data_IF_842695220563
#
_entry.id   IF_842695220563
#
_cell.length_a   1.000
_cell.length_b   1.000
_cell.length_c   1.000
_cell.angle_alpha   90.00
_cell.angle_beta   90.00
_cell.angle_gamma   90.00
#
_symmetry.space_group_name_H-M   'P 1'
#
loop_
_entity.id
_entity.type
_entity.pdbx_description
1 polymer ?
#
# COMPACT_ATOMS: atom_id res chain seq x y z
N UNK A 1 -7.04 3.34 12.48
CA UNK A 1 -7.05 3.29 11.00
C UNK A 1 -5.58 3.80 10.51
N UNK A 2 -4.87 3.32 9.62
CA UNK A 2 -3.62 3.72 9.10
C UNK A 2 -3.58 4.36 7.94
N UNK A 3 -3.44 5.60 7.99
CA UNK A 3 -3.64 6.23 6.26
C UNK A 3 -2.35 7.05 5.80
N UNK A 4 -2.31 7.45 4.80
CA UNK A 4 -1.22 7.12 3.47
C UNK A 4 -0.66 5.97 3.11
N UNK A 5 -1.26 5.31 3.05
CA UNK A 5 -0.99 3.84 2.35
C UNK A 5 -1.02 3.46 0.89
N UNK A 6 -0.04 2.68 0.78
CA UNK A 6 -0.26 2.42 -0.90
C UNK A 6 -0.02 0.66 -0.65
N UNK A 7 -0.88 0.18 -2.29
CA UNK A 7 -0.07 -0.97 -2.54
C UNK A 7 1.15 -1.35 -3.06
N UNK A 8 2.30 -1.95 -2.46
CA UNK A 8 3.23 -2.38 -3.47
C UNK A 8 3.10 -3.45 -4.25
N UNK A 9 2.75 -4.72 -3.58
CA UNK A 9 2.16 -6.13 -4.03
C UNK A 9 0.91 -6.95 -3.28
N UNK A 10 0.36 -7.90 -4.21
CA UNK A 10 -0.67 -8.74 -4.08
C UNK A 10 0.06 -9.99 -3.60
N UNK A 11 -0.20 -10.74 -3.46
CA UNK A 11 -0.04 -12.38 -3.60
C UNK A 11 -0.78 -13.18 -3.11
N UNK A 12 -0.92 -14.72 -3.89
CA UNK A 12 -1.78 -15.32 -3.77
C UNK A 12 -1.34 -15.98 -1.89
N UNK A 13 -1.93 -16.62 -1.07
CA UNK A 13 -1.55 -16.94 0.08
C UNK A 13 -0.83 -18.44 0.13
N UNK A 14 -1.30 -19.29 -0.78
CA UNK A 14 -0.10 -20.76 -0.80
C UNK A 14 0.67 -20.74 -1.91
N UNK A 15 1.69 -21.44 -0.52
CA UNK A 15 3.10 -21.45 -0.89
C UNK A 15 3.20 -22.46 -1.99
N UNK A 16 2.41 -23.91 -1.81
CA UNK A 16 2.27 -25.28 -2.44
C UNK A 16 1.25 -24.92 -3.56
N UNK A 17 0.58 -24.38 -4.02
CA UNK A 17 -0.29 -24.16 -4.37
C UNK A 17 -0.46 -22.38 -5.47
N UNK A 18 0.00 -22.14 -5.86
CA UNK A 18 0.55 -20.55 -6.72
C UNK A 18 -0.67 -20.66 -7.63
N UNK A 19 -1.33 -21.30 -7.92
CA UNK A 19 -2.54 -20.89 -8.82
C UNK A 19 -4.13 -20.96 -8.02
N UNK A 20 -4.18 -20.70 -6.78
CA UNK A 20 -5.31 -20.60 -5.95
C UNK A 20 -5.39 -19.53 -5.37
N UNK A 21 -6.20 -18.50 -5.21
CA UNK A 21 -6.29 -17.41 -3.93
C UNK A 21 -7.10 -17.59 -2.84
N UNK A 22 -7.00 -18.70 -2.75
CA UNK A 22 -8.22 -19.90 -1.40
C UNK A 22 -7.93 -21.03 -1.39
N UNK A 23 -8.06 -21.64 0.02
CA UNK A 23 -7.83 -23.24 0.42
C UNK A 23 -9.51 -23.63 0.70
N UNK A 24 -9.80 -25.04 0.80
CA UNK A 24 -10.68 -25.58 0.86
C UNK A 24 -10.48 -25.50 2.40
N UNK A 25 -11.23 -25.35 3.37
CA UNK A 25 -11.92 -25.84 5.19
C UNK A 25 -12.72 -26.51 5.32
N UNK A 26 -12.73 -27.37 6.67
CA UNK A 26 -13.71 -27.69 6.77
C UNK A 26 -14.94 -27.12 7.35
N UNK A 27 -16.16 -27.56 6.78
CA UNK A 27 -17.25 -26.68 7.66
C UNK A 27 -17.44 -26.36 8.88
N UNK A 28 -16.84 -27.74 9.53
CA UNK A 28 -17.42 -28.30 11.20
C UNK A 28 -16.21 -27.52 11.72
N UNK A 29 -14.87 -27.83 12.58
CA UNK A 29 -14.18 -27.33 12.61
C UNK A 29 -13.44 -26.34 11.96
N UNK A 30 -13.23 -25.74 11.02
CA UNK A 30 -12.49 -25.02 10.62
C UNK A 30 -11.11 -25.35 9.97
N UNK A 31 -10.58 -25.96 9.87
CA UNK A 31 -9.21 -27.07 9.77
C UNK A 31 -9.42 -26.42 8.26
N UNK A 32 -8.03 -26.42 7.60
CA UNK A 32 -7.97 -26.57 6.36
C UNK A 32 -8.14 -27.79 6.08
N UNK A 33 -8.68 -28.33 4.66
CA UNK A 33 -9.04 -29.59 4.31
C UNK A 33 -7.51 -29.87 2.66
N UNK A 34 -7.08 -31.10 2.83
CA UNK A 34 -6.34 -31.41 2.17
C UNK A 34 -7.34 -32.27 0.85
N UNK A 35 -6.56 -31.74 -0.37
CA UNK A 35 -7.66 -32.22 -1.51
C UNK A 35 -8.40 -32.75 -1.77
N UNK A 36 -8.19 -33.82 -1.08
CA UNK A 36 -9.45 -34.71 -1.28
C UNK A 36 -10.77 -34.34 -0.62
N UNK A 37 -11.12 -33.39 0.17
CA UNK A 37 -12.51 -33.38 0.71
C UNK A 37 -12.90 -33.60 1.66
N UNK A 38 -11.77 -34.63 2.57
CA UNK A 38 -11.52 -35.32 3.38
C UNK A 38 -11.35 -34.44 5.04
N UNK A 39 -11.87 -34.19 5.63
CA UNK A 39 -11.67 -34.12 7.18
C UNK A 39 -10.67 -35.18 8.20
N UNK A 40 -9.55 -35.09 8.54
CA UNK A 40 -9.30 -35.69 9.42
C UNK A 40 -9.89 -36.09 10.86
N UNK A 41 -10.95 -35.27 11.18
CA UNK A 41 -11.45 -35.00 12.96
C UNK A 41 -12.95 -35.48 12.16
N UNK A 42 -13.73 -34.82 11.20
CA UNK A 42 -15.02 -35.16 10.45
C UNK A 42 -15.44 -36.11 9.96
N UNK A 43 -14.22 -36.68 8.87
CA UNK A 43 -14.38 -37.76 7.62
C UNK A 43 -14.68 -36.41 6.67
N UNK A 44 -15.60 -37.48 5.66
CA UNK A 44 -15.92 -36.45 4.24
C UNK A 44 -17.19 -35.16 5.09
N UNK A 45 -16.52 -34.13 4.08
CA UNK A 45 -17.15 -32.70 4.07
C UNK A 45 -17.18 -32.40 2.69
N UNK A 46 -18.38 -31.15 2.62
CA UNK A 46 -17.99 -30.15 1.66
C UNK A 46 -17.33 -29.73 1.17
N UNK A 47 -16.23 -28.96 2.24
CA UNK A 47 -16.04 -27.74 1.98
C UNK A 47 -16.11 -26.42 2.10
N UNK A 48 -15.46 -25.44 2.74
CA UNK A 48 -16.05 -24.43 2.27
C UNK A 48 -14.81 -23.79 1.65
N UNK A 49 -14.80 -22.93 0.41
CA UNK A 49 -14.05 -22.18 0.56
C UNK A 49 -13.68 -20.50 0.87
N UNK A 50 -12.14 -20.48 1.29
CA UNK A 50 -11.97 -19.52 1.86
C UNK A 50 -10.46 -18.64 0.86
N UNK A 51 -11.21 -17.85 0.80
CA UNK A 51 -9.86 -16.69 0.47
C UNK A 51 -9.11 -16.19 1.00
N UNK A 52 -8.08 -15.55 0.53
CA UNK A 52 -7.09 -14.65 1.35
C UNK A 52 -6.17 -14.30 0.41
N UNK A 53 -5.52 -13.04 0.68
CA UNK A 53 -4.22 -12.64 0.04
C UNK A 53 -3.02 -12.70 0.63
N UNK A 54 -2.18 -12.06 0.65
CA UNK A 54 -0.64 -11.54 1.42
C UNK A 54 -0.64 -10.09 0.59
N UNK A 55 -0.72 -9.14 1.39
CA UNK A 55 -0.71 -7.89 0.90
C UNK A 55 0.36 -7.05 1.56
N UNK A 56 1.27 -6.35 0.92
CA UNK A 56 2.61 -5.64 0.87
C UNK A 56 1.81 -3.98 1.09
N UNK A 57 1.44 -3.68 2.17
CA UNK A 57 1.56 -1.85 1.85
C UNK A 57 2.75 -1.60 2.46
N UNK A 58 2.58 -0.15 2.18
CA UNK A 58 3.84 0.96 1.92
C UNK A 58 3.33 2.43 2.57
N UNK A 59 3.76 2.55 3.54
CA UNK A 59 3.18 4.16 3.91
C UNK A 59 5.00 4.35 3.99
N UNK A 60 5.01 6.07 3.88
CA UNK A 60 5.72 7.04 4.19
C UNK A 60 7.46 6.46 5.30
N UNK A 61 6.96 5.73 5.92
CA UNK A 61 8.11 5.12 7.25
C UNK A 61 8.27 3.72 6.55
N UNK A 62 7.35 3.14 6.50
CA UNK A 62 7.72 1.05 6.20
C UNK A 62 6.75 0.50 5.36
N UNK A 63 6.95 -0.59 5.08
CA UNK A 63 6.89 -1.53 4.35
C UNK A 63 6.19 -2.84 5.69
N UNK A 64 4.57 -2.68 5.60
CA UNK A 64 3.84 -3.85 6.28
C UNK A 64 3.31 -4.97 5.17
N UNK A 65 3.86 -6.17 5.90
CA UNK A 65 3.12 -7.15 4.78
C UNK A 65 2.24 -8.24 6.11
N UNK A 66 1.10 -8.20 5.18
CA UNK A 66 -0.38 -8.41 5.91
C UNK A 66 -0.88 -10.01 5.05
N UNK A 67 -1.93 -10.25 5.79
CA UNK A 67 -2.86 -11.18 4.99
C UNK A 67 -4.46 -10.42 5.31
N UNK A 68 -4.84 -10.61 3.96
CA UNK A 68 -6.10 -10.24 4.18
C UNK A 68 -7.39 -10.96 4.21
N UNK A 69 -8.27 -11.37 4.53
CA UNK A 69 -9.05 -12.70 4.78
C UNK A 69 -10.46 -12.04 3.74
N UNK A 70 -11.04 -13.45 3.66
CA UNK A 70 -11.99 -13.25 2.52
C UNK A 70 -13.15 -12.20 2.70
N UNK A 71 -13.35 -11.58 3.98
CA UNK A 71 -14.37 -10.74 4.02
C UNK A 71 -13.91 -9.59 3.35
N UNK A 72 -12.57 -9.33 3.50
CA UNK A 72 -11.95 -7.59 3.08
C UNK A 72 -11.35 -7.94 1.95
N UNK A 73 -11.05 -8.79 1.67
CA UNK A 73 -10.34 -8.91 0.12
C UNK A 73 -11.93 -8.96 -1.05
N UNK A 74 -13.02 -9.92 -0.86
CA UNK A 74 -14.06 -9.69 -1.35
C UNK A 74 -14.60 -7.94 -1.31
N UNK A 75 -14.37 -7.30 -0.13
CA UNK A 75 -14.86 -5.77 -0.25
C UNK A 75 -13.92 -5.01 -1.09
N UNK A 76 -12.70 -5.18 -1.06
CA UNK A 76 -11.81 -5.11 -1.99
C UNK A 76 -11.98 -5.00 -3.39
N UNK A 77 -12.19 -6.50 -3.88
CA UNK A 77 -12.32 -6.58 -4.75
C UNK A 77 -13.38 -5.70 -5.39
N UNK A 78 -14.71 -5.98 -4.58
CA UNK A 78 -15.81 -4.95 -5.28
C UNK A 78 -15.62 -3.59 -5.02
N UNK A 79 -14.72 -2.53 -4.10
CA UNK A 79 -14.76 -1.30 -4.58
C UNK A 79 -13.77 -1.11 -5.16
N UNK A 80 -12.77 -1.95 -5.76
CA UNK A 80 -12.06 -1.74 -6.70
C UNK A 80 -11.91 -2.05 -8.30
N UNK A 81 -13.59 -2.63 -8.35
CA UNK A 81 -13.95 -3.31 -9.28
C UNK A 81 -13.16 -4.67 -9.83
N UNK A 82 -13.30 -5.24 -9.41
CA UNK A 82 -12.98 -6.68 -9.71
C UNK A 82 -14.13 -7.97 -9.45
N UNK A 83 -14.49 -8.36 -10.35
CA UNK A 83 -15.80 -9.04 -10.20
C UNK A 83 -15.96 -10.16 -10.06
N UNK A 84 -14.85 -11.36 -10.37
CA UNK A 84 -14.41 -12.79 -10.08
C UNK A 84 -13.05 -12.58 -9.63
N UNK A 85 -13.14 -13.30 -7.95
CA UNK A 85 -11.96 -13.48 -7.21
C UNK A 85 -11.89 -14.85 -7.14
N UNK A 86 -11.80 -15.68 -8.09
CA UNK A 86 -11.83 -16.59 -8.96
C UNK A 86 -10.94 -17.13 -10.41
N UNK A 87 -11.15 -15.68 -10.56
CA UNK A 87 -10.21 -15.42 -12.20
C UNK A 87 -9.13 -15.30 -12.03
N UNK A 88 -7.87 -15.95 -12.51
CA UNK A 88 -6.42 -15.96 -12.40
C UNK A 88 -6.10 -14.58 -12.52
N UNK A 89 -6.70 -13.38 -13.08
CA UNK A 89 -6.45 -12.01 -13.12
C UNK A 89 -7.29 -11.18 -12.40
N UNK A 90 -7.85 -11.98 -11.05
CA UNK A 90 -8.64 -10.87 -10.06
C UNK A 90 -7.77 -9.86 -8.97
N UNK A 91 -6.42 -11.05 -8.30
CA UNK A 91 -5.33 -10.48 -8.08
C UNK A 91 -4.54 -9.39 -8.99
N UNK A 92 -3.74 -9.85 -10.12
CA UNK A 92 -3.33 -8.65 -11.13
C UNK A 92 -4.24 -7.45 -11.13
N UNK A 93 -5.35 -7.83 -11.42
CA UNK A 93 -6.21 -6.17 -11.89
C UNK A 93 -6.40 -5.74 -10.44
N UNK A 94 -6.87 -6.16 -9.39
CA UNK A 94 -7.12 -5.88 -8.10
C UNK A 94 -5.64 -4.49 -7.52
N UNK A 95 -4.49 -5.24 -7.92
CA UNK A 95 -3.03 -4.59 -7.62
C UNK A 95 -3.01 -3.57 -9.11
N UNK A 96 -3.31 -3.98 -10.31
CA UNK A 96 -3.17 -2.51 -10.96
C UNK A 96 -4.49 -1.44 -10.33
N UNK A 97 -5.92 -1.99 -9.82
CA UNK A 97 -6.53 -0.56 -9.69
C UNK A 97 -5.82 -0.25 -8.35
N UNK A 98 -5.59 -0.53 -7.55
CA UNK A 98 -4.54 0.20 -6.24
C UNK A 98 -3.33 0.74 -6.62
N UNK A 99 -2.44 0.30 -7.87
CA UNK A 99 -1.61 1.72 -8.12
C UNK A 99 -1.37 2.95 -8.20
N UNK A 100 -0.50 3.51 -7.32
CA UNK A 100 -1.09 4.66 -7.28
C UNK A 100 -1.71 5.00 -6.68
N UNK A 101 -2.74 4.36 -5.92
CA UNK A 101 -3.50 5.09 -5.12
C UNK A 101 -3.50 5.33 -3.46
N UNK A 102 -3.75 5.79 -3.08
CA UNK A 102 -3.79 6.06 -1.75
C UNK A 102 -4.47 6.11 -0.90
N UNK A 103 -5.03 5.38 0.26
CA UNK A 103 -5.40 4.27 0.90
C UNK A 103 -5.49 4.81 2.26
N UNK A 104 -6.54 4.38 3.32
CA UNK A 104 -6.97 4.18 4.60
C UNK A 104 -7.31 2.80 4.76
N UNK A 105 -6.31 2.54 5.44
CA UNK A 105 -6.61 0.58 6.12
C UNK A 105 -7.11 1.08 7.84
N UNK A 106 -7.94 0.08 8.02
CA UNK A 106 -8.68 0.03 9.30
C UNK A 106 -7.95 -1.07 9.70
N UNK A 107 -7.21 -1.28 10.53
CA UNK A 107 -7.22 -3.13 11.37
C UNK A 107 -6.97 -3.12 13.31
N UNK A 108 -7.20 -4.17 13.45
CA UNK A 108 -7.43 -4.76 14.58
C UNK A 108 -5.95 -5.54 15.44
N UNK A 109 -5.78 -4.63 16.72
CA UNK A 109 -4.58 -5.50 17.11
C UNK A 109 -4.81 -6.73 18.12
N UNK A 110 -4.28 -7.54 17.96
CA UNK A 110 -4.10 -9.09 18.72
C UNK A 110 -3.24 -9.07 19.49
N UNK A 111 -3.77 -10.12 20.28
CA UNK A 111 -2.15 -11.46 20.45
C UNK A 111 -2.82 -12.39 20.03
N UNK A 112 -1.77 -13.02 19.10
CA UNK A 112 -1.91 -14.48 18.71
C UNK A 112 -2.11 -15.47 19.95
N UNK A 113 -2.91 -16.66 19.36
CA UNK A 113 -3.74 -17.50 20.41
C UNK A 113 -2.42 -18.07 21.30
N UNK A 114 -0.88 -17.85 20.98
CA UNK A 114 -0.39 -18.67 21.65
C UNK A 114 0.39 -17.56 22.99
N UNK A 115 0.43 -16.52 22.62
CA UNK A 115 0.93 -15.28 23.59
C UNK A 115 1.68 -15.05 23.39
N UNK A 116 3.02 -15.57 22.11
CA UNK A 116 3.78 -15.22 21.31
C UNK A 116 4.38 -14.04 20.70
N UNK A 117 3.35 -13.67 20.43
CA UNK A 117 3.31 -12.54 18.71
C UNK A 117 2.21 -11.86 18.77
N UNK A 118 2.32 -10.48 17.81
CA UNK A 118 0.93 -9.73 17.96
C UNK A 118 0.37 -10.50 16.71
N UNK A 119 -0.85 -9.89 16.23
CA UNK A 119 -1.08 -9.64 14.99
C UNK A 119 -1.59 -8.88 14.50
N UNK A 120 -1.69 -8.14 13.35
CA UNK A 120 -2.63 -7.28 12.95
C UNK A 120 -3.64 -8.07 11.60
N UNK A 121 -5.21 -7.53 12.20
CA UNK A 121 -5.79 -7.83 11.36
C UNK A 121 -6.75 -7.05 10.49
N UNK A 122 -6.50 -6.86 9.28
CA UNK A 122 -6.65 -5.83 8.42
C UNK A 122 -8.24 -6.25 7.95
N UNK A 123 -9.45 -5.11 8.60
CA UNK A 123 -10.54 -5.85 7.78
C UNK A 123 -11.56 -4.73 7.23
N UNK A 124 -10.77 -3.77 6.83
CA UNK A 124 -11.36 -2.56 5.86
C UNK A 124 -10.25 -1.86 5.08
N UNK A 125 -10.11 -1.73 3.75
CA UNK A 125 -9.30 -0.94 2.67
C UNK A 125 -10.27 -0.12 2.23
N UNK A 126 -10.12 1.24 2.01
CA UNK A 126 -10.80 1.65 1.56
C UNK A 126 -9.73 3.16 0.88
N UNK A 127 -10.33 3.92 -0.08
CA UNK A 127 -9.52 5.41 -0.83
C UNK A 127 -9.26 6.23 0.63
N UNK A 128 -8.22 7.01 0.54
CA UNK A 128 -7.84 8.03 1.20
C UNK A 128 -8.52 9.01 0.80
N UNK A 129 -9.16 9.29 -0.16
CA UNK A 129 -9.80 10.70 -0.17
C UNK A 129 -11.50 10.93 -0.34
N UNK A 130 -11.75 10.42 1.04
CA UNK A 130 -13.34 10.60 1.75
C UNK A 130 -13.12 11.13 2.99
N UNK A 131 -13.97 12.05 3.73
CA UNK A 131 -13.75 12.51 4.86
C UNK A 131 -13.10 12.10 5.78
N UNK A 132 -13.54 10.69 6.38
CA UNK A 132 -12.90 10.17 7.13
C UNK A 132 -11.37 9.80 6.75
N UNK A 133 -11.22 9.99 5.60
CA UNK A 133 -9.37 9.25 5.32
C UNK A 133 -8.54 11.10 5.47
N UNK A 134 -9.23 11.64 4.95
CA UNK A 134 -9.05 13.09 4.88
C UNK A 134 -8.56 13.87 6.59
N UNK A 135 -9.06 13.90 7.38
CA UNK A 135 -9.32 14.13 8.95
C UNK A 135 -8.40 13.04 9.48
N UNK A 136 -7.94 11.88 9.44
CA UNK A 136 -7.31 10.88 9.44
C UNK A 136 -5.64 10.99 9.59
N UNK A 137 -5.59 11.65 8.38
CA UNK A 137 -3.91 12.30 7.59
C UNK A 137 -3.75 13.63 8.91
N UNK A 138 -4.55 14.30 8.91
CA UNK A 138 -4.44 15.36 9.63
C UNK A 138 -4.16 14.81 11.31
N UNK A 139 -4.24 13.70 11.77
CA UNK A 139 -4.37 13.28 13.43
C UNK A 139 -3.05 12.78 13.60
N UNK A 140 -3.25 11.63 12.36
CA UNK A 140 -1.83 10.50 12.75
C UNK A 140 -0.59 10.63 12.18
N UNK A 141 -0.19 11.86 10.94
CA UNK A 141 1.12 12.21 10.34
C UNK A 141 1.57 13.11 10.86
N UNK A 142 0.79 14.26 11.79
CA UNK A 142 1.20 15.37 13.17
C UNK A 142 2.12 14.24 14.24
N UNK A 143 1.85 13.19 14.42
CA UNK A 143 1.95 12.38 15.51
C UNK A 143 3.29 11.46 15.15
N UNK A 144 2.85 10.92 14.21
CA UNK A 144 3.96 9.60 13.60
C UNK A 144 5.33 9.90 13.46
N UNK A 145 6.01 9.20 13.56
CA UNK A 145 7.55 9.50 13.34
C UNK A 145 7.99 8.52 11.75
N UNK A 146 8.07 9.43 10.81
CA UNK A 146 8.51 8.60 9.69
C UNK A 146 9.73 8.09 10.70
N UNK A 147 9.90 6.28 10.57
CA UNK A 147 10.78 6.07 10.96
C UNK A 147 10.74 4.27 10.27
N UNK A 148 12.20 3.97 9.70
CA UNK A 148 11.88 3.01 8.55
C UNK A 148 12.09 3.68 7.21
N UNK A 149 13.43 2.95 6.76
CA UNK A 149 13.43 3.25 4.86
C UNK A 149 13.75 1.95 4.25
N UNK A 150 13.21 2.30 3.02
CA UNK A 150 12.52 2.80 2.21
C UNK A 150 11.03 2.60 1.94
N UNK A 151 10.32 3.75 2.03
CA UNK A 151 8.70 3.66 1.86
C UNK A 151 8.46 5.03 0.67
N UNK A 152 7.34 5.13 0.47
CA UNK A 152 6.69 5.37 -0.47
C UNK A 152 6.49 7.11 0.35
N UNK A 153 7.04 8.45 -0.12
CA UNK A 153 6.49 9.51 0.57
C UNK A 153 6.02 10.50 -0.65
N UNK A 154 5.01 11.66 0.44
CA UNK A 154 4.62 12.24 -0.59
C UNK A 154 5.32 13.23 -0.47
N UNK A 155 6.02 13.83 -1.85
CA UNK A 155 7.33 14.86 -2.27
C UNK A 155 6.59 15.84 -3.16
N UNK A 156 8.04 17.36 -3.14
CA UNK A 156 7.52 18.29 -4.57
C UNK A 156 8.62 17.79 -5.35
N UNK A 157 8.50 17.76 -6.57
CA UNK A 157 9.39 17.64 -7.79
C UNK A 157 10.72 17.97 -7.40
N UNK A 158 10.73 19.37 -7.45
CA UNK A 158 12.12 20.13 -6.86
C UNK A 158 12.86 19.44 -5.35
N UNK A 159 12.46 18.78 -5.01
CA UNK A 159 13.27 17.93 -3.82
C UNK A 159 13.16 16.71 -4.14
N UNK A 160 12.99 16.24 -5.10
CA UNK A 160 13.28 14.63 -5.44
C UNK A 160 14.70 14.48 -6.22
N UNK A 161 15.46 13.79 -5.91
CA UNK A 161 17.27 13.59 -6.04
C UNK A 161 17.18 11.65 -6.36
N UNK A 162 18.57 12.32 -6.70
CA UNK A 162 19.37 10.75 -7.02
C UNK A 162 20.95 11.23 -5.90
N UNK A 163 21.29 10.64 -5.17
CA UNK A 163 22.38 10.35 -4.13
C UNK A 163 23.64 10.12 -5.29
N UNK A 164 24.85 10.53 -4.62
CA UNK A 164 26.12 9.70 -5.62
C UNK A 164 26.01 8.11 -5.44
N UNK A 165 25.09 7.31 -4.75
CA UNK A 165 25.20 5.70 -4.82
C UNK A 165 24.05 5.67 -5.77
N UNK A 166 23.16 6.30 -6.48
CA UNK A 166 22.07 6.28 -7.17
C UNK A 166 20.95 6.06 -6.48
N UNK A 167 20.77 6.16 -5.00
CA UNK A 167 19.75 5.92 -4.54
C UNK A 167 18.59 6.96 -4.79
N UNK A 168 17.54 6.56 -4.84
CA UNK A 168 16.57 7.74 -4.51
C UNK A 168 16.17 8.25 -3.62
N UNK A 169 16.27 9.99 -3.40
CA UNK A 169 15.93 10.30 -2.07
C UNK A 169 15.52 11.70 -2.52
N UNK A 170 14.65 11.85 -0.94
CA UNK A 170 14.33 13.45 -0.52
C UNK A 170 15.53 14.74 -0.14
N UNK A 171 15.77 15.29 -0.81
CA UNK A 171 16.39 16.60 -0.05
C UNK A 171 16.00 17.58 0.20
N UNK A 172 16.21 18.14 1.51
CA UNK A 172 15.69 19.23 1.98
C UNK A 172 17.19 19.93 2.67
N UNK A 173 17.45 21.05 2.46
CA UNK A 173 18.72 22.11 2.74
C UNK A 173 19.92 20.92 2.10
N UNK A 174 20.65 20.63 3.55
CA UNK A 174 21.80 19.61 3.49
C UNK A 174 21.19 18.23 4.32
N UNK A 175 19.84 17.73 4.02
CA UNK A 175 19.45 16.85 4.70
C UNK A 175 18.90 15.72 3.49
N UNK A 176 19.38 14.65 3.40
CA UNK A 176 19.27 13.91 2.85
C UNK A 176 18.42 12.32 3.28
N UNK A 177 17.29 11.81 2.64
CA UNK A 177 16.71 11.03 3.16
C UNK A 177 16.09 9.95 1.98
N UNK A 178 16.79 8.53 2.00
CA UNK A 178 16.36 7.55 0.90
C UNK A 178 15.20 6.99 1.24
N UNK A 179 14.32 6.81 -0.14
CA UNK A 179 12.85 6.37 -0.21
C UNK A 179 13.08 5.53 -2.01
N UNK A 180 11.68 4.80 -1.40
CA UNK A 180 11.58 3.77 -2.68
C UNK A 180 11.11 5.04 -4.11
N UNK A 181 9.70 5.55 -3.68
CA UNK A 181 9.31 6.34 -4.67
C UNK A 181 8.86 7.55 -3.92
N UNK A 182 8.75 8.42 -4.80
CA UNK A 182 7.89 9.96 -4.46
C UNK A 182 6.30 9.37 -4.69
N UNK A 183 5.39 10.16 -4.34
CA UNK A 183 4.11 10.32 -4.49
C UNK A 183 4.09 11.53 -5.10
N UNK A 184 3.17 12.12 -6.02
CA UNK A 184 3.29 13.42 -6.43
C UNK A 184 2.08 14.02 -7.19
N UNK A 185 1.77 14.87 -7.01
CA UNK A 185 0.34 15.18 -7.53
C UNK A 185 0.51 16.61 -8.45
N UNK A 186 0.32 15.82 -10.04
CA UNK A 186 0.69 16.75 -11.08
C UNK A 186 -0.47 17.37 -11.88
N UNK A 187 -0.51 18.31 -12.67
CA UNK A 187 -1.71 18.70 -14.05
C UNK A 187 -0.98 18.87 -14.95
N UNK A 188 -0.90 17.95 -15.86
CA UNK A 188 -0.36 17.85 -17.35
C UNK A 188 -0.79 19.30 -18.04
N UNK A 189 0.25 19.90 -18.90
CA UNK A 189 0.31 21.14 -19.25
C UNK A 189 0.22 21.34 -20.68
N UNK A 190 0.52 19.15 -21.59
CA UNK A 190 0.47 19.22 -22.41
C UNK A 190 0.46 18.05 -22.94
N UNK A 191 -0.22 18.11 -24.22
CA UNK A 191 -0.41 15.99 -24.54
C UNK A 191 0.82 15.52 -24.45
N UNK A 192 0.69 14.47 -24.10
CA UNK A 192 2.28 13.63 -24.14
C UNK A 192 3.07 13.45 -25.65
N UNK A 193 3.97 13.72 -25.50
CA UNK A 193 5.12 14.30 -26.48
C UNK A 193 5.61 12.18 -26.57
N UNK A 194 5.62 11.52 -27.74
CA UNK A 194 5.90 10.30 -28.09
C UNK A 194 7.19 10.40 -28.98
N UNK A 195 8.00 9.09 -28.30
CA UNK A 195 9.68 8.94 -29.17
C UNK A 195 9.40 7.26 -29.20
N UNK A 196 9.73 7.16 -30.48
CA UNK A 196 9.91 5.72 -30.54
C UNK A 196 11.46 5.06 -30.48
N UNK A 197 11.61 3.72 -29.26
CA UNK A 197 12.77 4.23 -28.57
C UNK A 197 13.75 3.13 -29.63
N UNK A 198 14.69 3.56 -30.18
CA UNK A 198 16.02 2.85 -31.27
C UNK A 198 16.11 1.64 -30.71
N UNK A 199 16.01 0.50 -32.01
CA UNK A 199 16.28 -0.94 -31.60
C UNK A 199 15.56 -1.67 -30.51
N UNK A 200 14.57 -0.64 -29.99
CA UNK A 200 13.64 -2.06 -29.21
C UNK A 200 12.03 -1.54 -29.60
N UNK A 201 10.99 -2.78 -29.95
CA UNK A 201 9.39 -1.94 -30.04
C UNK A 201 9.08 -1.40 -28.46
N UNK A 202 9.18 -0.59 -28.74
CA UNK A 202 8.75 0.70 -26.94
C UNK A 202 8.75 1.96 -27.31
N UNK A 203 7.77 2.43 -26.80
CA UNK A 203 7.83 4.10 -26.41
C UNK A 203 8.02 4.79 -25.61
N UNK A 204 8.65 5.93 -25.86
CA UNK A 204 8.93 7.06 -24.73
C UNK A 204 7.90 7.78 -24.65
N UNK A 205 7.53 8.28 -23.60
CA UNK A 205 6.35 8.97 -23.53
C UNK A 205 6.38 10.28 -22.52
N UNK A 206 6.73 10.74 -22.77
CA UNK A 206 6.98 12.38 -22.16
C UNK A 206 6.12 13.87 -21.72
N UNK A 207 5.34 13.78 -21.38
CA UNK A 207 4.07 14.71 -21.03
C UNK A 207 5.17 15.44 -20.00
N UNK A 208 4.52 17.02 -19.91
CA UNK A 208 4.69 17.85 -19.49
C UNK A 208 3.98 18.65 -18.79
N UNK A 209 4.17 18.66 -17.11
CA UNK A 209 3.54 18.94 -16.14
C UNK A 209 3.68 20.07 -15.06
N UNK A 210 2.53 20.48 -14.59
CA UNK A 210 3.06 21.30 -13.11
C UNK A 210 2.90 20.60 -12.04
N UNK A 211 3.36 20.64 -11.25
CA UNK A 211 3.88 20.13 -10.10
C UNK A 211 3.25 20.90 -8.76
N UNK A 212 1.57 20.14 -8.58
CA UNK A 212 0.43 21.19 -7.69
C UNK A 212 1.34 21.35 -6.37
N UNK A 213 2.61 20.76 -6.09
CA UNK A 213 2.81 21.23 -4.56
C UNK A 213 3.90 22.92 -4.90
N UNK A 214 4.79 22.56 -5.88
CA UNK A 214 5.38 24.02 -5.62
C UNK A 214 4.95 24.57 -7.14
N UNK A 215 4.27 24.29 -8.07
CA UNK A 215 3.78 24.97 -9.25
C UNK A 215 4.85 25.26 -10.37
N UNK A 216 5.80 24.39 -10.20
CA UNK A 216 6.80 24.26 -11.17
C UNK A 216 6.61 23.48 -12.37
N UNK A 217 7.04 23.51 -13.64
CA UNK A 217 6.78 22.42 -14.45
C UNK A 217 7.89 21.49 -14.23
N UNK A 218 7.75 20.63 -14.84
CA UNK A 218 8.56 19.02 -14.57
C UNK A 218 8.20 18.13 -15.86
N UNK A 219 8.93 17.37 -16.12
CA UNK A 219 9.29 16.82 -17.09
C UNK A 219 8.74 15.56 -16.42
N UNK A 220 7.44 14.25 -17.01
CA UNK A 220 7.49 13.16 -16.39
C UNK A 220 7.49 12.63 -17.88
N UNK A 221 7.96 10.80 -17.02
CA UNK A 221 8.71 10.14 -18.79
C UNK A 221 8.06 8.68 -17.89
N UNK A 222 7.51 8.12 -18.77
CA UNK A 222 7.45 6.31 -18.73
C UNK A 222 7.66 5.52 -20.03
N UNK A 223 8.46 4.55 -20.15
CA UNK A 223 8.78 3.76 -21.50
C UNK A 223 8.56 2.46 -21.53
N UNK A 224 8.17 1.52 -22.32
CA UNK A 224 7.52 0.62 -22.48
C UNK A 224 6.98 0.01 -23.82
N UNK A 225 6.34 -1.13 -24.11
CA UNK A 225 5.53 -1.77 -25.02
C UNK A 225 4.11 -0.28 -25.01
N UNK A 226 4.16 -0.46 -26.27
CA UNK A 226 2.61 0.93 -26.54
C UNK A 226 1.68 0.53 -25.92
N UNK A 227 1.41 -1.17 -25.66
CA UNK A 227 0.01 -1.43 -24.59
C UNK A 227 0.60 -1.18 -23.02
N UNK A 228 1.18 -1.58 -22.24
CA UNK A 228 1.93 -0.67 -21.13
C UNK A 228 1.97 0.81 -20.98
N UNK A 229 2.02 1.32 -22.01
CA UNK A 229 2.03 2.95 -21.70
C UNK A 229 0.85 3.52 -21.81
N UNK A 230 0.04 3.06 -22.83
CA UNK A 230 -1.53 3.46 -23.51
C UNK A 230 -2.17 4.61 -22.68
N UNK A 231 -2.22 4.15 -21.33
CA UNK A 231 -2.95 4.72 -20.43
C UNK A 231 -2.63 6.62 -20.64
N UNK A 232 -1.20 6.32 -20.75
CA UNK A 232 -0.03 7.73 -20.18
C UNK A 232 0.03 8.44 -21.62
N UNK A 233 0.02 7.97 -22.53
CA UNK A 233 -0.25 7.79 -23.98
C UNK A 233 -1.37 9.24 -24.21
N UNK A 234 -2.51 8.50 -23.63
CA UNK A 234 -4.00 8.78 -23.51
C UNK A 234 -4.56 10.28 -22.30
N UNK A 235 -3.51 10.46 -21.77
CA UNK A 235 -3.40 11.19 -20.33
C UNK A 235 -3.95 12.52 -21.43
N UNK A 236 -4.87 13.39 -21.08
CA UNK A 236 -5.77 14.31 -21.47
C UNK A 236 -4.69 15.92 -21.18
N UNK A 237 -4.48 17.16 -22.11
CA UNK A 237 -3.80 18.32 -21.28
C UNK A 237 -5.46 18.83 -19.95
N UNK A 238 -4.52 19.34 -19.35
CA UNK A 238 -5.35 19.82 -18.20
C UNK A 238 -5.65 18.46 -16.78
N UNK A 239 -5.16 17.38 -17.10
CA UNK A 239 -5.87 16.27 -16.04
C UNK A 239 -5.18 16.65 -14.88
N UNK A 240 -5.21 15.82 -14.08
CA UNK A 240 -5.05 16.04 -12.68
C UNK A 240 -4.22 14.66 -12.57
N UNK A 241 -2.90 14.17 -12.16
CA UNK A 241 -2.52 12.89 -12.45
C UNK A 241 -1.53 12.83 -10.83
N UNK A 242 -2.52 11.85 -10.48
CA UNK A 242 -1.18 11.56 -9.62
C UNK A 242 0.01 10.34 -9.81
N UNK A 243 0.71 10.13 -9.31
CA UNK A 243 1.96 9.52 -9.89
C UNK A 243 3.07 8.87 -8.56
N UNK A 244 3.44 7.82 -8.85
CA UNK A 244 4.78 6.94 -8.39
C UNK A 244 6.03 7.45 -9.03
N UNK A 245 6.70 7.96 -8.73
CA UNK A 245 7.93 8.14 -9.27
C UNK A 245 9.35 7.74 -8.37
N UNK A 246 9.79 6.31 -8.96
CA UNK A 246 11.25 6.13 -8.08
C UNK A 246 12.69 6.54 -8.81
N UNK A 247 12.57 6.95 -10.02
CA UNK A 247 13.86 7.67 -10.69
C UNK A 247 13.82 8.54 -10.83
N UNK A 248 15.16 9.44 -11.49
CA UNK A 248 15.09 10.80 -11.94
C UNK A 248 16.08 10.51 -13.11
N UNK A 249 15.80 10.60 -14.70
CA UNK A 249 16.47 10.58 -15.42
C UNK A 249 17.90 11.65 -15.83
N UNK A 250 18.98 11.45 -16.25
CA UNK A 250 19.73 12.29 -16.69
C UNK A 250 19.46 13.90 -16.87
N UNK A 251 18.01 13.60 -17.78
CA UNK A 251 18.05 15.12 -18.25
C UNK A 251 16.81 16.02 -17.08
N UNK A 252 16.61 15.30 -16.32
CA UNK A 252 15.67 15.77 -15.07
C UNK A 252 14.09 15.64 -15.00
N UNK A 253 13.74 14.74 -16.00
CA UNK A 253 12.85 13.98 -15.94
C UNK A 253 12.09 12.51 -14.96
N UNK A 254 10.71 12.95 -14.39
CA UNK A 254 10.60 11.77 -13.37
C UNK A 254 10.22 10.48 -14.09
N UNK A 255 10.99 9.23 -13.79
CA UNK A 255 10.85 8.40 -14.03
C UNK A 255 9.24 7.71 -13.31
N UNK A 256 8.23 7.72 -14.26
CA UNK A 256 6.61 7.17 -13.74
C UNK A 256 6.75 5.47 -13.88
N UNK A 257 6.77 5.27 -12.24
CA UNK A 257 6.08 3.44 -12.49
C UNK A 257 5.12 2.90 -12.64
N UNK A 258 4.00 4.13 -11.63
CA UNK A 258 2.61 4.12 -11.76
C UNK A 258 2.19 5.66 -11.68
N UNK A 259 0.78 5.32 -12.39
CA UNK A 259 0.27 6.96 -12.80
C UNK A 259 -1.50 6.81 -12.74
N UNK A 260 -2.44 7.20 -11.76
CA UNK A 260 -3.67 7.35 -11.65
C UNK A 260 -4.23 8.89 -12.36
N UNK A 261 -5.13 8.98 -13.17
CA UNK A 261 -5.72 9.89 -13.27
C UNK A 261 -7.30 10.51 -12.40
N UNK A 262 -6.46 11.66 -11.51
CA UNK A 262 -7.88 12.07 -10.56
C UNK A 262 -8.99 13.01 -11.23
N UNK A 263 -9.87 12.33 -10.74
CA UNK A 263 -11.73 12.93 -11.20
C UNK A 263 -11.10 14.36 -10.88
N UNK A 264 -11.58 15.05 -11.83
CA UNK A 264 -11.88 16.85 -11.52
C UNK A 264 -12.75 17.13 -10.06
N UNK A 265 -13.81 16.46 -10.36
CA UNK A 265 -14.34 16.70 -8.86
C UNK A 265 -13.33 16.39 -7.42
N UNK A 266 -12.27 15.88 -7.45
CA UNK A 266 -11.60 15.48 -6.33
C UNK A 266 -9.89 16.42 -6.20
N UNK A 267 -9.93 16.56 -7.50
CA UNK A 267 -8.52 17.09 -7.65
C UNK A 267 -7.92 17.97 -6.90
N UNK A 268 -8.75 19.28 -5.88
CA UNK A 268 -8.77 19.95 -5.17
C UNK A 268 -8.18 19.03 -3.71
N UNK A 269 -9.18 18.00 -2.91
CA UNK A 269 -8.52 17.47 -1.92
C UNK A 269 -7.41 16.31 -1.73
N UNK A 270 -7.05 15.77 -3.01
CA UNK A 270 -5.64 15.31 -3.76
C UNK A 270 -4.61 16.52 -3.06
N UNK A 271 -5.27 17.44 -4.11
CA UNK A 271 -3.89 18.47 -3.89
C UNK A 271 -3.86 18.94 -2.31
N UNK A 272 -4.82 19.12 -2.04
CA UNK A 272 -4.33 19.95 -0.45
C UNK A 272 -3.97 19.00 0.75
N UNK A 273 -4.67 17.47 0.37
CA UNK A 273 -3.57 16.13 0.93
C UNK A 273 -2.38 15.99 0.66
N UNK A 274 -1.91 16.14 -0.49
CA UNK A 274 -0.41 15.47 -1.12
C UNK A 274 0.22 17.19 -0.54
N UNK A 275 -0.23 18.14 -0.86
CA UNK A 275 0.84 18.92 -0.33
C UNK A 275 1.15 18.73 1.35
N UNK A 276 -0.13 18.87 2.25
CA UNK A 276 0.10 19.07 3.90
C UNK A 276 0.61 17.87 4.69
N UNK A 277 0.46 16.62 3.41
CA UNK A 277 1.59 15.27 3.74
C UNK A 277 2.98 15.63 3.17
N UNK A 278 3.10 16.21 2.15
CA UNK A 278 4.80 16.91 1.86
C UNK A 278 5.50 17.81 2.70
N UNK A 279 4.45 18.65 3.49
CA UNK A 279 4.91 19.62 4.53
C UNK A 279 5.22 18.48 5.90
N UNK A 280 4.33 17.61 6.37
CA UNK A 280 4.74 16.83 7.10
C UNK A 280 5.93 16.71 6.98
N UNK A 281 6.31 15.59 6.25
CA UNK A 281 7.18 14.89 5.87
C UNK A 281 8.67 15.87 5.84
N UNK A 282 8.81 16.96 5.26
CA UNK A 282 9.73 17.76 5.43
C UNK A 282 10.06 18.48 6.65
N UNK A 283 9.02 18.96 7.38
CA UNK A 283 8.97 18.81 9.14
C UNK A 283 9.64 18.25 9.71
N UNK A 284 9.59 16.69 9.57
CA UNK A 284 9.92 15.89 10.41
C UNK A 284 11.25 15.62 9.81
N UNK A 285 11.76 15.63 8.71
CA UNK A 285 12.84 15.44 8.57
C UNK A 285 14.06 16.35 8.84
N UNK A 286 13.57 17.81 9.20
CA UNK A 286 13.82 18.94 10.09
C UNK A 286 13.96 18.76 11.64
N UNK A 287 13.31 17.84 12.21
CA UNK A 287 13.21 17.82 13.69
C UNK A 287 14.70 17.20 13.81
N UNK A 288 15.76 17.24 14.76
CA UNK A 288 16.70 16.59 15.31
C UNK A 288 16.53 15.49 16.36
N UNK A 289 16.38 14.23 15.25
CA UNK A 289 16.34 13.18 15.43
C UNK A 289 17.45 12.93 16.78
N UNK A 290 17.14 12.42 17.87
CA UNK A 290 17.22 11.75 19.53
C UNK A 290 16.41 10.42 19.17
N UNK A 291 17.52 9.07 19.33
CA UNK A 291 17.77 7.69 19.02
C UNK A 291 16.45 7.52 20.57
N UNK A 292 16.63 8.38 21.67
CA UNK A 292 15.64 8.62 22.40
C UNK A 292 13.30 8.54 22.12
N UNK A 293 13.26 9.59 21.41
CA UNK A 293 12.42 9.42 20.88
C UNK A 293 11.58 8.51 20.12
N UNK A 294 12.30 7.73 19.16
CA UNK A 294 11.91 6.71 18.63
C UNK A 294 12.39 5.18 19.32
N UNK A 295 12.53 5.00 20.16
CA UNK A 295 12.88 4.30 21.45
C UNK A 295 11.41 4.26 22.21
N UNK A 296 11.26 5.49 22.94
CA UNK A 296 10.11 5.78 23.60
C UNK A 296 8.69 5.38 23.05
N UNK A 297 7.99 5.37 21.72
CA UNK A 297 6.81 5.12 21.45
C UNK A 297 7.16 3.67 20.87
N UNK A 298 8.15 2.84 20.42
CA UNK A 298 8.80 1.74 20.66
C UNK A 298 8.43 0.47 21.48
N UNK A 299 8.78 1.83 22.70
CA UNK A 299 8.69 1.05 24.15
C UNK A 299 7.28 1.10 24.72
N UNK A 300 6.71 2.07 24.51
CA UNK A 300 4.98 2.03 24.59
C UNK A 300 4.07 1.11 24.26
N UNK A 301 4.65 0.61 22.62
CA UNK A 301 3.92 -0.62 21.92
C UNK A 301 4.38 -1.94 22.63
N UNK A 302 5.99 -1.68 23.03
CA UNK A 302 6.42 -2.84 24.13
C UNK A 302 5.88 -3.14 25.58
N UNK A 303 5.87 -1.88 25.88
CA UNK A 303 5.39 -2.03 27.27
C UNK A 303 3.81 -2.36 27.40
N UNK A 304 3.25 -2.36 26.62
CA UNK A 304 1.59 -3.11 26.02
C UNK A 304 2.11 -4.65 26.01
N UNK A 305 2.87 -4.34 24.92
CA UNK A 305 3.51 -6.08 25.44
C UNK A 305 3.83 -6.97 26.34
N UNK A 306 4.56 -6.07 27.29
CA UNK A 306 5.06 -6.45 28.59
C UNK A 306 4.35 -6.58 29.59
N UNK A 307 3.20 -5.53 29.33
CA UNK A 307 1.79 -5.76 30.12
C UNK A 307 0.84 -6.90 30.18
N UNK A 308 1.69 -8.01 30.49
CA UNK A 308 1.33 -9.55 30.51
C UNK A 308 0.55 -9.79 31.00
N UNK A 309 -1.20 -10.41 30.73
CA UNK A 309 -1.89 -11.34 31.43
C UNK A 309 -1.41 -12.33 31.11
N UNK A 310 -1.06 -13.30 32.13
CA UNK A 310 -0.73 -14.25 32.17
C UNK A 310 -1.41 -14.88 31.82
N UNK A 311 -1.02 -15.79 30.29
CA UNK A 311 -2.04 -16.61 29.33
C UNK A 311 -3.00 -17.43 30.54
N UNK A 312 -4.44 -16.95 30.32
CA UNK A 312 -5.24 -17.48 30.98
C UNK A 312 -5.36 -18.93 30.00
N UNK A 313 -4.77 -20.25 30.48
CA UNK A 313 -5.27 -21.19 29.50
C UNK A 313 -6.85 -21.61 29.82
N UNK A 314 -7.36 -21.87 29.05
CA UNK A 314 -8.97 -21.99 29.12
C UNK A 314 -8.99 -23.28 29.29
N UNK A 315 -9.04 -23.43 30.75
CA UNK A 315 -9.43 -24.78 31.03
C UNK A 315 -10.88 -24.86 30.64
N UNK A 316 -11.01 -25.74 29.81
CA UNK A 316 -11.89 -25.78 29.20
C UNK A 316 -12.78 -27.42 30.48
N UNK A 317 -13.48 -26.79 31.52
CA UNK A 317 -13.70 -27.55 32.46
C UNK A 317 -14.85 -28.24 31.88
N UNK A 318 -15.74 -28.05 31.15
CA UNK A 318 -17.31 -28.46 30.76
C UNK A 318 -17.07 -28.23 28.94
N UNK A 319 -17.23 -29.48 28.44
CA UNK A 319 -18.19 -29.23 27.42
C UNK A 319 -19.68 -29.42 27.66
N UNK A 320 -20.39 -28.78 26.38
CA UNK A 320 -21.92 -29.05 26.64
C UNK A 320 -22.28 -30.23 27.29
N UNK A 321 -22.07 -31.79 26.73
CA UNK A 321 -21.41 -32.58 27.13
C UNK A 321 -21.53 -33.01 28.28
N UNK A 322 -20.91 -32.52 29.28
CA UNK A 322 -20.94 -33.06 30.88
C UNK A 322 -20.12 -34.02 31.09
N UNK A 323 -19.28 -34.49 30.22
CA UNK A 323 -17.83 -35.49 30.53
C UNK A 323 -17.11 -34.40 31.20
N UNK A 324 -16.41 -34.95 32.11
CA UNK A 324 -15.53 -34.08 32.76
C UNK A 324 -13.74 -35.01 32.35
N UNK A 325 -12.98 -34.53 31.45
CA UNK A 325 -11.39 -35.37 31.29
C UNK A 325 -10.54 -35.43 32.79
#
# INVERSE_FOLDING_TARGET
>A
MIPAVFVEDIRRMSVENSLASSYLRCTQCKKQLPDSMNCEIHGANNGKKVYGAQIIFADPCHKLEVAVWEDCLKAMCQEFGVDDIDDESALPNLLVALRAQELCIRASFGINKAGTSMYLDVFDVSPQVNDAGAQAIFKHLANDTFVGAPGIVPACCKRFASNSLGQTVVKVDELEHVVDSIHLVCKTTDKPKMEALPAIDGINVKPSAECMKCNATCVLQTAGAPDSVQDFMTTLKNSFVAILSSSIDSNGALQVAHHRTIPEAEAQIFTKSNKYQAEQFVMHMKIPRSEKMSKKRRTVIEELCLSQRTPKRLKIANTLDGDAL
#
